data_IF_025768833499
#
_entry.id   IF_025768833499
#
_cell.length_a   1.000
_cell.length_b   1.000
_cell.length_c   1.000
_cell.angle_alpha   90.00
_cell.angle_beta   90.00
_cell.angle_gamma   90.00
#
_symmetry.space_group_name_H-M   'P 1'
#
loop_
_entity.id
_entity.type
_entity.pdbx_description
1 polymer ?
#
# COMPACT_ATOMS: atom_id res chain seq x y z
N UNK A 1 -5.37 1.39 -6.13
CA UNK A 1 -6.40 1.30 -6.26
C UNK A 1 -7.78 2.34 -5.91
N UNK A 2 -7.76 3.50 -6.64
CA UNK A 2 -8.52 4.89 -6.00
C UNK A 2 -9.75 4.44 -6.67
N UNK A 3 -9.78 4.18 -7.97
CA UNK A 3 -10.71 4.27 -9.20
C UNK A 3 -11.29 2.91 -9.61
N UNK A 4 -11.05 1.73 -8.48
CA UNK A 4 -11.89 -0.04 -9.17
C UNK A 4 -12.58 0.37 -7.45
N UNK A 5 -14.18 -0.16 -8.23
CA UNK A 5 -14.94 -0.43 -7.17
C UNK A 5 -15.23 -2.12 -7.26
N UNK A 6 -14.49 -2.59 -5.73
CA UNK A 6 -14.31 -3.88 -5.93
C UNK A 6 -15.93 -4.77 -4.70
N UNK A 7 -15.86 -5.62 -5.20
CA UNK A 7 -17.27 -6.76 -4.44
C UNK A 7 -16.94 -7.75 -4.09
N UNK A 8 -16.71 -8.78 -3.17
CA UNK A 8 -16.86 -9.86 -3.05
C UNK A 8 -18.01 -10.43 -3.58
N UNK A 9 -18.11 -11.68 -4.61
CA UNK A 9 -18.89 -12.70 -5.02
C UNK A 9 -18.58 -14.00 -4.43
N UNK A 10 -19.06 -14.66 -4.77
CA UNK A 10 -19.15 -16.31 -4.22
C UNK A 10 -17.94 -16.47 -4.10
N UNK A 11 -17.61 -17.52 -3.00
CA UNK A 11 -16.24 -18.20 -2.57
C UNK A 11 -15.29 -17.18 -2.37
N UNK A 12 -15.92 -15.71 -1.84
CA UNK A 12 -14.64 -14.79 -1.58
C UNK A 12 -14.24 -14.18 -3.12
N UNK A 13 -14.61 -14.21 -3.95
CA UNK A 13 -13.49 -13.91 -5.27
C UNK A 13 -14.03 -12.46 -5.64
N UNK A 14 -12.91 -11.89 -5.53
CA UNK A 14 -13.24 -10.12 -6.00
C UNK A 14 -13.55 -10.07 -7.17
N UNK A 15 -14.25 -9.47 -7.35
CA UNK A 15 -15.01 -9.08 -8.23
C UNK A 15 -15.07 -7.40 -8.70
N UNK A 16 -14.92 -6.89 -10.30
CA UNK A 16 -14.78 -5.77 -10.36
C UNK A 16 -16.32 -5.09 -10.62
N UNK A 17 -16.90 -4.53 -9.54
CA UNK A 17 -18.23 -3.70 -9.70
C UNK A 17 -19.03 -3.53 -10.83
N UNK A 18 -17.82 -2.69 -12.03
CA UNK A 18 -18.49 -2.11 -12.81
C UNK A 18 -18.97 -3.53 -14.43
N UNK A 19 -17.57 -3.82 -14.39
CA UNK A 19 -18.05 -4.90 -15.60
C UNK A 19 -18.44 -6.28 -14.95
N UNK A 20 -18.91 -7.10 -13.57
CA UNK A 20 -19.17 -7.70 -12.82
C UNK A 20 -18.41 -9.21 -13.33
N UNK A 21 -17.08 -9.22 -13.79
CA UNK A 21 -15.59 -9.77 -14.13
C UNK A 21 -15.11 -10.36 -12.88
N UNK A 22 -14.37 -11.15 -12.56
CA UNK A 22 -13.29 -11.64 -11.69
C UNK A 22 -12.11 -10.17 -11.81
N UNK A 23 -12.22 -9.68 -10.53
CA UNK A 23 -11.23 -8.00 -10.75
C UNK A 23 -10.04 -8.72 -11.33
N UNK A 24 -9.10 -8.07 -11.63
CA UNK A 24 -7.97 -8.41 -12.11
C UNK A 24 -7.05 -6.79 -12.57
N UNK A 25 -5.69 -6.80 -12.14
CA UNK A 25 -4.79 -5.88 -12.39
C UNK A 25 -4.50 -5.31 -13.83
N UNK A 26 -5.20 -6.16 -14.67
CA UNK A 26 -5.18 -5.66 -16.06
C UNK A 26 -6.88 -4.45 -16.16
N UNK A 27 -7.36 -4.57 -15.44
CA UNK A 27 -8.56 -3.50 -15.11
C UNK A 27 -8.33 -1.71 -15.88
N UNK A 28 -9.29 -1.53 -16.80
CA UNK A 28 -9.23 0.00 -16.98
C UNK A 28 -9.28 0.77 -16.10
N UNK A 29 -9.67 0.61 -15.00
CA UNK A 29 -9.63 1.27 -13.44
C UNK A 29 -8.58 1.16 -12.73
N UNK A 30 -7.47 0.28 -12.94
CA UNK A 30 -6.33 0.40 -12.54
C UNK A 30 -5.17 1.35 -12.89
N UNK A 31 -4.98 2.42 -12.03
CA UNK A 31 -3.71 3.21 -12.19
C UNK A 31 -2.64 2.59 -12.12
N UNK A 32 -1.97 2.73 -13.08
CA UNK A 32 -0.34 2.29 -12.77
C UNK A 32 0.66 3.62 -12.87
N UNK A 33 1.39 3.29 -11.53
CA UNK A 33 2.45 4.23 -11.51
C UNK A 33 1.95 5.55 -10.33
N UNK A 34 1.15 5.18 -9.41
CA UNK A 34 0.43 6.62 -8.82
C UNK A 34 1.63 7.08 -8.44
N UNK A 35 1.44 8.16 -7.94
CA UNK A 35 2.84 8.93 -7.25
C UNK A 35 2.53 8.47 -5.49
N UNK A 36 3.42 7.67 -5.35
CA UNK A 36 3.59 7.36 -4.02
C UNK A 36 4.38 8.33 -3.09
N UNK A 37 3.49 9.78 -2.62
CA UNK A 37 4.31 10.47 -1.78
C UNK A 37 4.68 10.12 -0.54
N UNK A 38 5.82 10.77 0.01
CA UNK A 38 6.12 10.64 0.99
C UNK A 38 6.45 11.81 1.91
N UNK A 39 6.23 11.90 2.81
CA UNK A 39 6.88 13.00 3.99
C UNK A 39 8.73 13.01 4.36
N UNK A 40 9.32 13.98 3.31
CA UNK A 40 10.41 13.68 4.07
C UNK A 40 11.36 14.07 4.86
N UNK A 41 10.40 14.50 6.10
CA UNK A 41 10.71 14.57 7.35
C UNK A 41 10.16 14.04 7.81
N UNK A 42 9.38 13.37 8.22
CA UNK A 42 8.79 11.84 8.75
C UNK A 42 9.58 10.96 8.15
N UNK A 43 10.18 10.54 6.94
CA UNK A 43 10.83 9.65 6.60
C UNK A 43 12.42 9.82 7.75
N UNK A 44 12.97 10.82 7.58
CA UNK A 44 14.07 11.20 8.44
C UNK A 44 14.22 10.84 9.68
N UNK A 45 12.61 11.30 10.23
CA UNK A 45 12.63 11.52 11.52
C UNK A 45 12.53 9.84 12.25
N UNK A 46 11.53 9.02 11.43
CA UNK A 46 10.99 7.88 11.65
C UNK A 46 12.52 6.80 11.61
N UNK A 47 13.42 6.37 10.77
CA UNK A 47 14.77 6.25 10.28
C UNK A 47 15.29 6.87 11.78
N UNK A 48 15.73 7.97 12.32
CA UNK A 48 16.66 8.30 13.73
C UNK A 48 15.79 7.38 14.31
N UNK A 49 14.30 7.37 14.75
CA UNK A 49 14.09 6.87 16.03
C UNK A 49 14.54 5.17 16.07
N UNK A 50 13.94 4.62 15.17
CA UNK A 50 14.60 3.02 14.61
C UNK A 50 15.95 3.22 15.14
N UNK A 51 17.10 3.44 14.31
CA UNK A 51 18.45 3.35 14.95
C UNK A 51 18.91 3.88 15.99
N UNK A 52 18.07 5.13 16.96
CA UNK A 52 18.61 5.12 18.01
C UNK A 52 17.75 3.91 19.44
N UNK A 53 16.48 3.70 19.08
CA UNK A 53 16.04 2.51 19.40
C UNK A 53 16.99 1.31 19.46
N UNK A 54 16.96 0.86 18.54
CA UNK A 54 18.23 -0.51 17.88
C UNK A 54 19.81 -0.87 18.69
N UNK A 55 20.34 1.13 18.62
CA UNK A 55 21.64 1.22 19.85
C UNK A 55 21.58 1.10 20.79
N UNK A 56 20.15 1.55 21.27
CA UNK A 56 19.78 1.14 22.77
C UNK A 56 20.18 -0.03 23.20
N UNK A 57 18.89 -0.52 22.22
CA UNK A 57 18.55 -1.71 22.61
C UNK A 57 20.23 -3.29 22.49
N UNK A 58 21.11 -3.28 21.55
CA UNK A 58 21.97 -3.71 21.42
C UNK A 58 22.89 -3.50 21.95
N UNK A 59 23.38 -1.83 22.84
CA UNK A 59 24.30 -1.14 23.20
C UNK A 59 25.36 -1.20 22.22
N UNK A 60 24.72 -0.41 21.06
CA UNK A 60 25.82 -0.01 20.28
C UNK A 60 26.25 1.32 20.11
N UNK A 61 27.24 1.29 20.66
CA UNK A 61 28.08 2.73 21.36
C UNK A 61 29.45 2.52 20.41
#
# INVERSE_FOLDING_TARGET
>A
MRHCTIREGEGGVLMNASTQAPFSYKDACVELGPHVGGNPTTALEARKAVSDFLQALFKLS
#
